data_IF_175691445077
#
_entry.id   IF_175691445077
#
_cell.length_a   1.000
_cell.length_b   1.000
_cell.length_c   1.000
_cell.angle_alpha   90.00
_cell.angle_beta   90.00
_cell.angle_gamma   90.00
#
_symmetry.space_group_name_H-M   'P 1'
#
loop_
_entity.id
_entity.type
_entity.pdbx_description
1 polymer ?
#
# COMPACT_ATOMS: atom_id res chain seq x y z
N UNK A 1 -1.28 8.90 32.96
CA UNK A 1 -1.64 7.50 32.87
C UNK A 1 -1.07 6.99 31.97
N UNK A 2 -0.37 5.66 32.55
CA UNK A 2 0.47 4.85 31.33
C UNK A 2 -0.49 4.39 30.04
N UNK A 3 -0.33 4.68 29.18
CA UNK A 3 -1.07 4.18 27.66
C UNK A 3 -0.09 3.60 26.90
N UNK A 4 -0.23 2.68 25.71
CA UNK A 4 0.37 2.08 24.70
C UNK A 4 0.13 3.01 23.80
N UNK A 5 1.13 4.00 23.20
CA UNK A 5 1.50 4.41 21.89
C UNK A 5 1.32 3.80 20.48
N UNK A 6 0.02 4.07 19.85
CA UNK A 6 -0.34 3.47 19.21
C UNK A 6 0.44 4.09 17.62
N UNK A 7 0.77 5.32 18.06
CA UNK A 7 1.64 6.30 17.18
C UNK A 7 3.02 5.00 16.33
N UNK A 8 3.84 4.85 17.22
CA UNK A 8 4.80 4.14 16.63
C UNK A 8 4.12 2.99 15.22
N UNK A 9 2.96 2.23 15.60
CA UNK A 9 2.75 1.82 14.76
C UNK A 9 2.34 2.31 13.14
N UNK A 10 1.57 3.45 13.66
CA UNK A 10 0.91 4.24 12.52
C UNK A 10 1.99 4.52 11.23
N UNK A 11 3.11 5.08 12.61
CA UNK A 11 4.53 5.49 11.32
C UNK A 11 5.14 4.07 11.00
N UNK A 12 4.84 3.21 11.60
CA UNK A 12 5.78 2.29 11.00
C UNK A 12 4.88 1.77 9.88
N UNK A 13 3.30 1.80 9.42
CA UNK A 13 2.97 1.40 8.33
C UNK A 13 2.84 2.71 7.01
N UNK A 14 2.79 4.32 7.63
CA UNK A 14 2.56 5.35 6.85
C UNK A 14 3.12 6.52 6.77
N UNK A 15 4.26 6.09 7.13
CA UNK A 15 5.62 6.94 7.80
C UNK A 15 6.46 7.73 6.08
N UNK A 16 6.26 8.63 5.20
CA UNK A 16 6.25 9.00 4.27
C UNK A 16 8.06 8.58 3.93
N UNK A 17 8.44 7.83 2.60
CA UNK A 17 9.74 6.99 2.37
C UNK A 17 9.94 6.07 3.46
N UNK A 18 9.37 5.67 4.49
CA UNK A 18 10.05 4.58 5.12
C UNK A 18 9.04 3.35 5.57
N UNK A 19 7.31 3.68 5.82
CA UNK A 19 6.52 2.66 6.35
C UNK A 19 6.38 2.11 5.28
N UNK A 20 5.90 0.99 5.25
CA UNK A 20 5.42 -0.15 4.45
C UNK A 20 4.57 0.07 3.35
N UNK A 21 3.58 1.27 3.48
CA UNK A 21 3.03 1.86 2.33
C UNK A 21 3.72 2.54 1.39
N UNK A 22 5.26 3.11 1.33
CA UNK A 22 6.17 3.62 1.00
C UNK A 22 7.33 2.55 0.52
N UNK A 23 7.56 1.63 0.74
CA UNK A 23 8.11 0.66 0.33
C UNK A 23 7.35 -0.45 -0.58
N UNK A 24 6.23 -0.37 -0.34
CA UNK A 24 5.02 -1.06 -1.37
C UNK A 24 5.44 -0.38 -2.70
N UNK A 25 5.17 1.13 -2.56
CA UNK A 25 4.82 1.58 -3.75
C UNK A 25 6.35 1.84 -4.39
N UNK A 26 7.52 1.95 -3.68
CA UNK A 26 8.65 2.15 -4.59
C UNK A 26 8.70 0.23 -5.01
N UNK A 27 8.60 -0.64 -4.84
CA UNK A 27 8.48 -2.27 -5.53
C UNK A 27 7.78 -2.40 -6.63
N UNK A 28 6.44 -1.12 -6.28
CA UNK A 28 5.70 -1.32 -7.33
C UNK A 28 6.50 -0.61 -8.73
N UNK A 29 6.77 0.80 -8.70
CA UNK A 29 7.02 1.10 -9.53
C UNK A 29 8.39 1.39 -10.28
N UNK A 30 9.26 0.22 -9.40
CA UNK A 30 10.36 -0.36 -9.77
C UNK A 30 10.34 -0.72 -11.17
N UNK A 31 11.18 -0.73 -11.91
CA UNK A 31 11.55 -0.91 -13.52
C UNK A 31 12.35 -2.53 -13.35
N UNK A 32 11.74 -3.20 -13.67
CA UNK A 32 12.01 -4.80 -13.25
C UNK A 32 11.16 -6.05 -12.56
N UNK A 33 11.96 -7.04 -12.46
CA UNK A 33 11.32 -8.37 -12.03
C UNK A 33 11.26 -7.95 -10.21
N UNK A 34 10.22 -7.41 -9.97
CA UNK A 34 9.79 -7.54 -8.61
C UNK A 34 9.19 -8.17 -8.05
N UNK A 35 9.60 -9.12 -6.86
CA UNK A 35 8.82 -9.96 -6.83
C UNK A 35 8.29 -9.85 -4.97
N UNK A 36 7.32 -10.44 -4.75
CA UNK A 36 7.03 -10.14 -3.44
C UNK A 36 7.52 -10.75 -2.39
N UNK A 37 8.82 -11.99 -2.86
CA UNK A 37 9.73 -11.98 -1.72
C UNK A 37 10.51 -11.06 -1.63
N UNK A 38 11.02 -10.60 -2.62
CA UNK A 38 12.17 -8.92 -3.05
C UNK A 38 11.22 -8.37 -1.86
N UNK A 39 10.32 -7.62 -1.95
CA UNK A 39 9.55 -7.05 -1.37
C UNK A 39 9.50 -6.99 0.21
N UNK A 40 9.59 -8.32 0.77
CA UNK A 40 9.48 -8.42 2.55
C UNK A 40 11.48 -8.56 2.16
N UNK A 41 12.02 -9.28 1.82
CA UNK A 41 13.34 -8.78 2.17
C UNK A 41 13.56 -6.97 1.73
N UNK A 42 13.31 -6.25 0.93
CA UNK A 42 13.55 -4.66 1.60
C UNK A 42 12.75 -4.20 2.54
N UNK A 43 11.67 -4.87 2.86
CA UNK A 43 11.34 -4.91 4.44
C UNK A 43 12.14 -5.10 5.12
N UNK A 44 12.45 -6.48 5.30
CA UNK A 44 13.45 -7.02 6.47
C UNK A 44 14.60 -5.79 6.43
N UNK A 45 15.17 -5.11 5.17
CA UNK A 45 16.46 -4.61 5.25
C UNK A 45 16.25 -3.35 5.98
N UNK A 46 14.92 -2.66 5.68
CA UNK A 46 14.31 -1.02 6.15
C UNK A 46 13.76 -0.98 8.09
N UNK A 47 13.00 -2.28 7.74
CA UNK A 47 12.50 -2.61 9.09
C UNK A 47 12.65 -3.74 9.96
N UNK A 48 13.77 -4.13 9.97
CA UNK A 48 14.15 -5.17 10.56
C UNK A 48 14.67 -4.96 12.34
N UNK A 49 15.48 -3.73 12.41
CA UNK A 49 15.15 -2.85 13.76
C UNK A 49 13.98 -2.26 14.19
N UNK A 50 13.03 -2.68 13.29
CA UNK A 50 11.61 -1.69 14.46
C UNK A 50 10.95 -2.49 15.23
N UNK A 51 10.38 -1.98 16.37
CA UNK A 51 9.98 -3.39 17.83
C UNK A 51 8.80 -3.61 17.13
N UNK A 52 8.10 -3.13 16.51
CA UNK A 52 6.76 -3.80 16.08
C UNK A 52 6.85 -4.41 14.50
N UNK A 53 8.06 -4.68 14.34
CA UNK A 53 7.91 -5.46 13.31
C UNK A 53 8.96 -6.73 13.22
N UNK A 54 8.23 -7.57 12.61
CA UNK A 54 9.05 -8.80 12.51
C UNK A 54 9.17 -9.90 11.48
N UNK A 55 10.06 -10.95 10.94
CA UNK A 55 9.95 -11.30 10.17
C UNK A 55 10.59 -13.03 9.83
N UNK A 56 9.99 -14.18 9.16
CA UNK A 56 10.51 -15.15 9.71
C UNK A 56 12.24 -15.08 9.86
N UNK A 57 12.51 -14.32 8.83
CA UNK A 57 14.09 -13.96 8.36
C UNK A 57 15.11 -13.78 9.97
N UNK A 58 14.03 -12.69 10.14
CA UNK A 58 15.07 -11.96 11.70
C UNK A 58 14.55 -12.87 13.37
N UNK A 59 13.57 -13.06 12.99
CA UNK A 59 13.75 -14.18 14.32
C UNK A 59 13.20 -15.98 13.23
N UNK A 60 14.55 -16.25 13.59
CA UNK A 60 14.58 -18.25 12.73
C UNK A 60 13.78 -18.94 13.77
N UNK A 61 13.58 -18.77 15.10
CA UNK A 61 13.61 -19.55 15.88
C UNK A 61 11.58 -19.63 15.67
N UNK A 62 11.22 -18.57 15.21
CA UNK A 62 9.81 -18.67 15.48
C UNK A 62 8.98 -19.64 14.14
N UNK A 63 8.58 -20.99 14.29
CA UNK A 63 8.11 -21.89 13.49
C UNK A 63 7.15 -21.33 13.03
N UNK A 64 6.34 -20.29 13.44
CA UNK A 64 5.04 -20.13 13.02
C UNK A 64 4.73 -19.18 11.82
N UNK A 65 5.55 -18.66 11.20
CA UNK A 65 5.70 -18.00 9.99
C UNK A 65 6.63 -18.98 9.31
N UNK A 66 6.30 -18.67 7.63
CA UNK A 66 7.13 -19.04 6.68
C UNK A 66 8.24 -18.00 6.21
N UNK A 67 9.66 -19.02 5.74
CA UNK A 67 10.43 -17.96 5.69
C UNK A 67 10.28 -17.83 3.87
N UNK A 68 10.86 -15.91 3.60
CA UNK A 68 10.61 -15.51 2.78
C UNK A 68 8.82 -15.09 2.28
N UNK A 69 7.84 -15.56 2.72
CA UNK A 69 6.60 -15.64 2.56
C UNK A 69 6.08 -14.54 4.02
N UNK A 70 6.03 -14.73 5.07
CA UNK A 70 5.11 -14.27 5.83
C UNK A 70 6.01 -12.74 7.19
N UNK A 71 5.50 -11.80 7.03
CA UNK A 71 5.76 -10.78 8.23
C UNK A 71 5.23 -10.81 9.11
N UNK A 72 4.99 -10.02 10.65
CA UNK A 72 4.07 -10.30 11.25
C UNK A 72 4.20 -8.45 11.97
N UNK A 73 3.27 -7.70 12.00
CA UNK A 73 3.17 -6.41 12.96
C UNK A 73 2.63 -6.76 14.44
N UNK A 74 3.08 -6.18 15.71
CA UNK A 74 2.75 -6.41 16.63
C UNK A 74 1.96 -5.13 16.77
N UNK A 75 0.47 -5.13 16.46
CA UNK A 75 -0.43 -4.13 16.46
C UNK A 75 -0.62 -4.32 18.46
N UNK A 76 -1.44 -3.07 18.86
CA UNK A 76 -1.83 -2.74 19.55
C UNK A 76 -3.31 -3.74 20.54
N UNK A 77 -3.86 -4.12 19.41
CA UNK A 77 -4.85 -5.63 19.77
C UNK A 77 -3.70 -7.01 19.99
N UNK A 78 -2.63 -7.30 19.45
CA UNK A 78 -1.55 -8.46 19.23
C UNK A 78 -1.32 -8.34 18.14
N UNK A 79 -0.46 -9.46 17.83
CA UNK A 79 0.26 -10.14 16.99
C UNK A 79 -0.64 -10.34 15.79
N UNK A 80 -0.06 -9.39 14.96
CA UNK A 80 -0.76 -10.03 13.26
C UNK A 80 0.04 -10.99 12.32
N UNK A 81 -0.20 -11.68 12.27
CA UNK A 81 0.98 -12.45 10.52
C UNK A 81 0.35 -12.35 9.23
N UNK A 82 0.43 -11.17 8.19
CA UNK A 82 0.78 -11.38 7.06
C UNK A 82 1.68 -11.88 5.99
N UNK A 83 1.33 -12.67 4.97
CA UNK A 83 1.38 -13.25 4.13
C UNK A 83 1.72 -12.18 3.11
N UNK A 84 3.34 -11.81 2.40
CA UNK A 84 3.06 -10.91 1.26
C UNK A 84 2.96 -11.80 -0.07
N UNK A 85 2.56 -12.64 -0.32
CA UNK A 85 1.68 -13.02 -1.56
C UNK A 85 0.04 -12.25 -1.88
N UNK A 86 1.02 -11.65 -3.11
CA UNK A 86 0.40 -10.90 -4.60
C UNK A 86 -0.09 -9.45 -3.70
N UNK A 87 0.96 -8.71 -2.55
CA UNK A 87 0.65 -7.87 -1.95
C UNK A 87 1.19 -6.93 -3.49
N UNK A 88 2.00 -6.72 -4.58
CA UNK A 88 2.64 -6.16 -5.37
C UNK A 88 0.95 -5.84 -6.55
N UNK A 89 0.58 -7.25 -6.67
CA UNK A 89 -0.43 -7.36 -7.41
C UNK A 89 -1.96 -6.66 -7.27
N UNK A 90 -2.13 -6.62 -5.81
CA UNK A 90 -3.53 -6.18 -5.38
C UNK A 90 -2.71 -4.48 -5.19
N UNK A 91 -1.47 -4.16 -4.74
CA UNK A 91 -1.13 -2.80 -4.84
C UNK A 91 -1.07 -1.99 -6.43
N UNK A 92 -0.90 -3.01 -7.23
CA UNK A 92 -0.93 -2.05 -8.60
C UNK A 92 -2.28 -1.66 -9.39
N UNK A 93 -2.98 -1.02 -8.85
CA UNK A 93 -4.29 0.15 -9.37
C UNK A 93 -4.20 0.62 -10.40
N UNK A 94 -3.99 0.37 -11.11
CA UNK A 94 -3.37 0.88 -12.78
C UNK A 94 -4.64 1.00 -13.28
N UNK A 95 -5.30 1.49 -12.96
CA UNK A 95 -6.45 1.84 -14.76
C UNK A 95 -6.01 2.89 -15.26
N UNK A 96 -5.68 2.21 -16.52
CA UNK A 96 -4.91 3.03 -17.72
C UNK A 96 -5.90 4.45 -18.32
N UNK A 97 -5.30 5.22 -18.58
CA UNK A 97 -6.12 5.99 -19.79
C UNK A 97 -6.82 6.12 -20.81
N UNK A 98 -6.50 5.21 -21.24
CA UNK A 98 -7.45 4.46 -22.81
C UNK A 98 -8.48 3.92 -22.10
N UNK A 99 -8.59 3.01 -21.19
CA UNK A 99 -9.75 2.45 -20.44
C UNK A 99 -10.51 3.72 -20.10
N UNK A 100 -9.77 4.58 -19.39
CA UNK A 100 -10.92 5.76 -18.87
C UNK A 100 -11.81 6.15 -20.04
N UNK A 101 -10.40 6.43 -21.07
CA UNK A 101 -11.36 6.73 -22.35
C UNK A 101 -12.38 6.35 -22.98
N UNK A 102 -11.95 4.86 -23.23
CA UNK A 102 -13.50 3.83 -23.69
C UNK A 102 -14.51 3.94 -22.87
N UNK A 103 -14.14 4.20 -21.68
CA UNK A 103 -16.00 4.07 -21.07
C UNK A 103 -16.53 5.32 -21.12
N UNK A 104 -16.06 6.42 -21.04
CA UNK A 104 -16.41 8.43 -21.21
C UNK A 104 -16.92 7.68 -22.97
N UNK A 105 -16.31 7.22 -23.83
CA UNK A 105 -17.06 7.35 -25.36
C UNK A 105 -17.76 6.33 -25.64
N UNK A 106 -18.35 5.22 -24.31
CA UNK A 106 -19.58 4.93 -24.28
C UNK A 106 -20.43 5.34 -25.16
N UNK A 107 -21.83 5.08 -25.16
CA UNK A 107 -22.93 4.78 -26.05
C UNK A 107 -23.61 5.12 -24.34
N UNK A 108 -23.26 4.53 -23.33
CA UNK A 108 -24.44 4.51 -22.35
C UNK A 108 -23.86 6.11 -21.20
N UNK A 109 -24.67 6.58 -21.08
CA UNK A 109 -24.51 8.34 -20.16
C UNK A 109 -24.11 7.93 -18.94
N UNK A 110 -24.35 7.07 -18.01
CA UNK A 110 -23.44 6.62 -17.01
C UNK A 110 -22.64 6.29 -16.83
N UNK A 111 -21.87 5.19 -18.05
CA UNK A 111 -20.61 5.47 -18.03
C UNK A 111 -19.74 6.63 -18.47
N UNK A 112 -20.37 7.28 -18.88
CA UNK A 112 -20.03 8.62 -19.57
C UNK A 112 -19.54 9.57 -18.38
N UNK A 113 -20.20 9.46 -16.87
CA UNK A 113 -20.37 10.41 -15.79
C UNK A 113 -19.08 9.50 -14.80
N UNK A 114 -19.40 8.44 -14.82
CA UNK A 114 -18.38 7.88 -13.74
C UNK A 114 -17.03 8.21 -14.20
N UNK A 115 -16.55 8.66 -15.37
CA UNK A 115 -15.55 8.21 -15.52
C UNK A 115 -15.06 9.42 -16.64
N UNK A 116 -14.87 11.00 -16.13
CA UNK A 116 -14.97 12.70 -16.90
C UNK A 116 -13.72 12.62 -17.07
N UNK A 117 -12.48 12.14 -16.50
CA UNK A 117 -11.39 12.15 -16.71
C UNK A 117 -10.82 11.63 -18.29
N UNK A 118 -11.95 10.25 -19.06
CA UNK A 118 -11.74 10.34 -20.44
C UNK A 118 -11.39 11.22 -21.26
N UNK A 119 -11.79 12.45 -20.85
CA UNK A 119 -12.38 13.61 -21.90
C UNK A 119 -10.50 14.17 -21.91
N UNK A 120 -9.84 13.70 -21.34
CA UNK A 120 -8.45 14.69 -21.22
C UNK A 120 -7.91 14.20 -22.89
N UNK A 121 -7.55 15.00 -23.19
CA UNK A 121 -6.53 15.11 -24.61
C UNK A 121 -5.35 14.13 -24.74
N UNK A 122 -5.08 13.09 -25.79
CA UNK A 122 -4.21 12.18 -25.95
C UNK A 122 -2.91 12.65 -25.48
N UNK A 123 -2.41 13.88 -25.67
CA UNK A 123 -1.30 14.91 -25.50
C UNK A 123 -1.27 15.65 -24.31
N UNK A 124 -1.79 15.41 -23.29
CA UNK A 124 -1.74 15.51 -21.98
C UNK A 124 -0.96 14.45 -21.41
N UNK A 125 -0.12 15.20 -20.77
CA UNK A 125 0.99 14.31 -19.55
C UNK A 125 -0.23 13.95 -18.33
N UNK A 126 -0.42 12.77 -18.52
CA UNK A 126 -1.48 12.38 -16.86
C UNK A 126 0.04 12.15 -15.42
N UNK A 127 -0.56 12.65 -14.54
CA UNK A 127 0.21 12.00 -13.34
C UNK A 127 0.23 10.58 -13.57
N UNK A 128 1.09 9.99 -12.94
CA UNK A 128 1.26 8.49 -12.54
C UNK A 128 0.24 8.02 -11.54
N UNK A 129 -0.51 7.08 -12.22
CA UNK A 129 -1.77 6.82 -11.00
C UNK A 129 -0.72 6.16 -9.51
N UNK A 130 -1.86 6.53 -8.68
CA UNK A 130 -1.71 6.40 -7.31
C UNK A 130 -1.73 4.57 -6.85
N UNK A 131 -1.22 4.09 -6.28
CA UNK A 131 -1.45 2.80 -6.05
C UNK A 131 -2.91 2.57 -4.95
N UNK A 132 -3.11 1.10 -4.96
CA UNK A 132 -4.42 1.33 -3.66
C UNK A 132 -3.95 1.25 -2.50
N UNK A 133 -2.79 1.19 -2.16
CA UNK A 133 -2.21 1.66 -0.78
C UNK A 133 -2.53 2.90 -0.43
N UNK A 134 -1.67 3.58 -0.98
CA UNK A 134 -1.82 5.12 -0.81
C UNK A 134 -3.39 5.81 -1.41
N UNK A 135 -4.19 5.43 -2.36
CA UNK A 135 -5.46 5.81 -2.12
C UNK A 135 -5.90 5.57 -0.71
N UNK A 136 -6.14 4.06 -0.20
CA UNK A 136 -6.66 3.70 0.94
C UNK A 136 -6.10 4.37 2.37
N UNK A 137 -4.82 4.97 2.29
CA UNK A 137 -3.74 5.58 3.04
C UNK A 137 -5.23 7.50 2.97
N UNK A 138 -4.95 8.14 1.90
CA UNK A 138 -5.37 9.22 1.71
C UNK A 138 -6.91 9.18 1.70
N UNK A 139 -7.60 7.93 1.75
CA UNK A 139 -9.19 7.66 2.24
C UNK A 139 -9.61 8.28 3.93
N UNK A 140 -8.77 6.98 4.03
CA UNK A 140 -8.27 6.91 6.20
C UNK A 140 -7.81 8.25 6.62
N UNK A 141 -7.16 9.49 6.23
CA UNK A 141 -7.20 10.51 6.33
C UNK A 141 -7.76 11.77 5.93
N UNK A 142 -8.69 11.43 5.21
CA UNK A 142 -10.25 12.50 5.05
C UNK A 142 -11.02 12.10 5.66
N UNK A 143 -10.98 11.03 6.57
CA UNK A 143 -12.01 10.31 6.83
C UNK A 143 -11.89 10.82 8.75
N UNK A 144 -10.56 10.74 8.94
CA UNK A 144 -10.04 10.80 10.37
C UNK A 144 -10.23 12.58 10.60
N UNK A 145 -9.94 13.30 9.86
CA UNK A 145 -10.01 15.26 9.66
C UNK A 145 -11.54 15.13 9.46
N UNK A 146 -12.27 14.23 8.89
CA UNK A 146 -13.39 14.79 9.01
C UNK A 146 -14.17 14.34 10.07
N UNK A 147 -13.80 13.10 10.80
CA UNK A 147 -14.45 13.22 12.54
C UNK A 147 -13.37 14.06 13.05
N UNK A 148 -12.42 14.55 13.34
CA UNK A 148 -11.37 15.13 14.05
C UNK A 148 -12.53 17.39 13.94
N UNK A 149 -13.11 17.34 12.69
CA UNK A 149 -13.89 18.60 12.68
C UNK A 149 -15.45 18.61 13.13
N UNK A 150 -15.46 17.52 13.68
CA UNK A 150 -17.14 17.55 13.96
C UNK A 150 -16.80 17.77 16.06
#
# INVERSE_FOLDING_TARGET
IEYFNNQIIVDLVEEPHKGIIAILDEACLTVGKITDALFLESMDARLGKHPHYTSRKLNSADKSMEYGRDFRIKHYAGDVTYSVEGFLDKNKDTLFQDFKRLMYNSADPLLQEMWPEGKQSITEVTKRPLTAATLFKNSIVSLVENLASK
#
